data_IF_600872582157
#
_entry.id   IF_600872582157
#
_cell.length_a   1.000
_cell.length_b   1.000
_cell.length_c   1.000
_cell.angle_alpha   90.00
_cell.angle_beta   90.00
_cell.angle_gamma   90.00
#
_symmetry.space_group_name_H-M   'P 1'
#
loop_
_entity.id
_entity.type
_entity.pdbx_description
1 polymer ?
#
# COMPACT_ATOMS: atom_id res chain seq x y z
N UNK A 1 40.03 -23.93 22.81
CA UNK A 1 41.08 -22.95 22.80
C UNK A 1 40.90 -21.29 22.69
N UNK A 2 41.02 -20.31 23.39
CA UNK A 2 40.88 -19.43 23.45
C UNK A 2 41.95 -17.86 22.46
N UNK A 3 41.08 -17.29 21.95
CA UNK A 3 41.76 -15.56 21.81
C UNK A 3 40.71 -15.11 20.40
N UNK A 4 40.31 -13.75 19.95
CA UNK A 4 40.82 -12.54 21.07
C UNK A 4 40.55 -11.57 20.25
N UNK A 5 39.31 -10.71 20.10
CA UNK A 5 39.02 -9.71 19.74
C UNK A 5 38.83 -8.58 20.34
N UNK A 6 39.25 -7.38 20.04
CA UNK A 6 39.99 -6.32 20.89
C UNK A 6 38.73 -5.76 21.04
N UNK A 7 38.17 -5.11 21.99
CA UNK A 7 37.09 -3.43 22.16
C UNK A 7 38.49 -2.58 22.70
N UNK A 8 37.77 -1.30 21.13
CA UNK A 8 38.42 -0.52 21.49
C UNK A 8 37.78 0.65 22.28
N UNK A 9 37.79 0.59 23.61
CA UNK A 9 37.51 1.85 24.52
C UNK A 9 38.08 3.22 23.58
N UNK A 10 37.01 4.28 23.88
CA UNK A 10 38.05 5.67 24.05
C UNK A 10 36.93 5.96 24.74
N UNK A 11 37.76 6.32 26.36
CA UNK A 11 37.39 7.43 27.08
C UNK A 11 38.06 8.89 26.71
N UNK A 12 37.16 9.52 27.15
CA UNK A 12 37.23 11.42 27.04
C UNK A 12 36.38 11.83 27.73
N UNK A 13 36.99 12.82 29.25
CA UNK A 13 36.25 12.95 30.10
C UNK A 13 36.22 14.51 29.97
N UNK A 14 35.00 15.15 30.43
CA UNK A 14 34.83 15.78 31.32
C UNK A 14 35.06 17.54 30.60
N UNK A 15 34.00 18.73 30.64
CA UNK A 15 33.61 20.25 31.39
C UNK A 15 32.42 20.12 30.72
N UNK A 16 30.87 20.60 31.74
CA UNK A 16 31.17 21.38 33.05
C UNK A 16 30.85 22.55 32.73
N UNK A 17 29.60 22.98 32.42
CA UNK A 17 28.72 24.36 32.72
C UNK A 17 27.00 24.28 32.87
N UNK A 18 26.78 24.86 33.90
CA UNK A 18 25.69 24.40 34.62
C UNK A 18 24.90 25.67 34.41
N UNK A 19 23.57 25.43 34.41
CA UNK A 19 22.96 27.16 34.32
C UNK A 19 21.23 26.68 34.76
N UNK A 20 20.71 27.05 35.55
CA UNK A 20 19.62 27.81 36.46
C UNK A 20 18.53 27.74 35.95
N UNK A 21 17.81 27.13 37.39
CA UNK A 21 16.20 26.70 37.51
C UNK A 21 15.31 28.19 36.98
N UNK A 22 14.48 28.47 36.44
CA UNK A 22 13.87 29.69 36.62
C UNK A 22 12.04 28.75 37.15
N UNK A 23 11.98 28.92 38.21
CA UNK A 23 10.45 29.12 38.70
C UNK A 23 9.55 29.98 38.41
N UNK A 24 8.21 30.11 38.24
CA UNK A 24 7.32 31.02 38.19
C UNK A 24 5.91 30.28 38.19
N UNK A 25 5.43 30.86 39.30
CA UNK A 25 3.86 30.57 39.77
C UNK A 25 3.68 31.88 39.35
N UNK A 26 2.65 31.57 38.96
CA UNK A 26 1.42 32.83 38.62
C UNK A 26 -0.18 32.16 39.54
N UNK A 27 -0.51 32.36 40.48
CA UNK A 27 -1.72 32.23 40.81
C UNK A 27 -2.46 33.87 40.10
N UNK A 28 -3.74 32.79 39.49
CA UNK A 28 -4.68 34.62 39.63
C UNK A 28 -6.19 33.48 40.21
N UNK A 29 -6.66 33.84 41.41
CA UNK A 29 -7.51 33.51 41.84
C UNK A 29 -9.21 34.30 41.32
N UNK A 30 -10.31 33.47 41.85
CA UNK A 30 -11.76 34.31 41.31
C UNK A 30 -12.27 34.32 40.71
N UNK A 31 -14.01 33.35 40.64
CA UNK A 31 -14.57 33.31 41.83
C UNK A 31 -16.03 33.06 40.84
N UNK A 32 -16.52 31.80 41.78
CA UNK A 32 -17.78 31.06 40.94
C UNK A 32 -19.12 31.60 40.40
N UNK A 33 -19.51 30.86 39.83
CA UNK A 33 -21.08 30.82 39.60
C UNK A 33 -21.97 29.82 38.36
N UNK A 34 -22.53 28.73 39.21
CA UNK A 34 -23.05 28.22 38.47
C UNK A 34 -24.49 28.99 37.45
N UNK A 35 -24.41 28.29 36.18
CA UNK A 35 -25.73 28.66 35.05
C UNK A 35 -25.53 27.85 33.62
N UNK A 36 -26.62 26.64 33.83
CA UNK A 36 -27.35 26.27 32.85
C UNK A 36 -27.35 27.46 31.86
N UNK A 37 -27.38 27.94 30.45
CA UNK A 37 -27.75 27.31 29.42
C UNK A 37 -27.31 27.62 27.81
N UNK A 38 -28.08 26.58 27.31
CA UNK A 38 -27.92 26.94 25.48
C UNK A 38 -27.06 27.78 24.64
N UNK A 39 -26.63 26.71 23.23
CA UNK A 39 -26.04 27.16 22.04
C UNK A 39 -25.78 28.58 21.47
N UNK A 40 -25.38 29.60 21.03
CA UNK A 40 -25.73 29.20 19.60
C UNK A 40 -24.59 28.81 18.65
N UNK A 41 -25.04 28.76 17.39
CA UNK A 41 -24.25 27.78 16.51
C UNK A 41 -22.95 29.16 16.21
N UNK A 42 -22.03 28.20 15.72
CA UNK A 42 -20.82 29.17 14.86
C UNK A 42 -20.47 28.06 13.51
N UNK A 43 -20.85 28.37 12.43
CA UNK A 43 -19.72 27.79 11.59
C UNK A 43 -18.74 27.01 11.31
N UNK A 44 -18.91 26.64 10.34
CA UNK A 44 -17.96 25.42 9.83
C UNK A 44 -17.12 25.89 8.84
N UNK A 45 -15.37 24.84 9.01
CA UNK A 45 -15.19 25.22 7.68
C UNK A 45 -15.78 23.55 7.07
N UNK A 46 -16.02 24.16 5.87
CA UNK A 46 -16.55 23.32 4.93
C UNK A 46 -15.29 22.27 4.81
N UNK A 47 -16.03 21.02 5.23
CA UNK A 47 -15.27 19.74 4.64
C UNK A 47 -15.80 19.86 3.35
N UNK A 48 -14.17 19.86 2.12
CA UNK A 48 -14.53 19.63 1.04
C UNK A 48 -14.58 18.34 1.08
N UNK A 49 -15.83 17.73 0.64
CA UNK A 49 -16.14 16.34 0.44
C UNK A 49 -15.62 16.56 -1.20
N UNK A 50 -14.56 16.21 -1.54
CA UNK A 50 -13.42 16.02 -3.21
C UNK A 50 -14.23 15.03 -3.65
N UNK A 51 -15.70 15.23 -4.31
CA UNK A 51 -16.19 14.09 -5.00
C UNK A 51 -15.77 13.12 -5.53
N UNK A 52 -15.30 12.27 -5.26
CA UNK A 52 -14.25 11.32 -5.69
C UNK A 52 -15.00 11.19 -7.06
N UNK A 53 -13.94 11.48 -8.32
CA UNK A 53 -14.39 11.25 -9.46
C UNK A 53 -15.03 10.26 -10.07
N UNK A 54 -16.38 10.54 -10.63
CA UNK A 54 -17.32 9.16 -10.59
C UNK A 54 -16.72 8.35 -11.56
N UNK A 55 -15.73 8.54 -12.32
CA UNK A 55 -14.83 7.35 -12.84
C UNK A 55 -14.02 6.59 -12.39
N UNK A 56 -14.06 6.74 -11.02
CA UNK A 56 -13.15 5.73 -10.11
C UNK A 56 -13.95 4.80 -8.88
N UNK A 57 -15.08 5.17 -9.22
CA UNK A 57 -16.12 4.66 -8.65
C UNK A 57 -16.05 3.30 -9.06
N UNK A 58 -15.99 2.04 -7.70
CA UNK A 58 -16.08 0.72 -8.00
C UNK A 58 -17.73 0.58 -8.88
N UNK A 59 -17.69 -0.40 -9.68
CA UNK A 59 -19.07 -0.93 -10.10
C UNK A 59 -19.87 -1.89 -8.90
N UNK A 60 -19.10 -3.03 -8.82
CA UNK A 60 -19.63 -3.47 -7.93
C UNK A 60 -18.53 -4.11 -6.82
N UNK A 61 -18.85 -3.63 -5.38
CA UNK A 61 -17.80 -4.35 -4.41
C UNK A 61 -17.38 -5.34 -4.47
N UNK A 62 -15.81 -5.53 -4.42
CA UNK A 62 -16.20 -7.33 -4.10
C UNK A 62 -15.33 -7.77 -3.01
N UNK A 63 -15.46 -9.24 -2.75
CA UNK A 63 -15.67 -9.61 -1.26
C UNK A 63 -13.53 -9.70 -1.16
N UNK A 64 -13.16 -8.79 -0.29
CA UNK A 64 -11.56 -8.98 -0.56
C UNK A 64 -11.10 -9.20 1.11
N UNK A 65 -12.05 -10.24 1.91
CA UNK A 65 -11.69 -9.96 3.47
C UNK A 65 -10.61 -11.20 3.62
N UNK A 66 -10.56 -12.64 2.75
CA UNK A 66 -9.90 -13.54 2.43
C UNK A 66 -8.67 -12.83 1.99
N UNK A 67 -8.60 -11.97 1.19
CA UNK A 67 -7.57 -11.07 0.53
C UNK A 67 -6.42 -9.92 1.85
N UNK A 68 -7.48 -9.61 2.46
CA UNK A 68 -6.88 -8.68 3.47
C UNK A 68 -6.10 -9.78 4.54
N UNK A 69 -6.89 -10.69 5.12
CA UNK A 69 -6.18 -11.61 6.04
C UNK A 69 -5.18 -12.70 5.53
N UNK A 70 -4.91 -13.29 3.80
CA UNK A 70 -4.29 -13.85 3.53
C UNK A 70 -3.77 -13.55 1.61
N UNK A 71 -2.74 -12.82 1.77
CA UNK A 71 -2.81 -12.05 0.34
C UNK A 71 -2.11 -13.45 -0.70
N UNK A 72 -2.13 -14.57 -0.21
CA UNK A 72 -1.86 -15.84 -1.21
C UNK A 72 -3.14 -16.32 -1.47
N UNK A 73 -4.46 -15.79 -1.20
CA UNK A 73 -5.68 -16.34 -1.31
C UNK A 73 -5.99 -15.60 -2.32
N UNK A 74 -5.29 -14.50 -2.96
CA UNK A 74 -5.78 -13.77 -4.44
C UNK A 74 -6.21 -14.67 -5.72
N UNK A 75 -5.37 -15.98 -5.56
CA UNK A 75 -5.82 -17.21 -6.79
C UNK A 75 -5.15 -18.57 -5.86
N UNK A 76 -6.03 -19.50 -6.63
CA UNK A 76 -6.11 -21.02 -6.27
C UNK A 76 -4.68 -21.37 -7.12
N UNK A 77 -4.42 -22.43 -6.28
CA UNK A 77 -3.13 -23.33 -7.56
C UNK A 77 -3.58 -23.11 -8.22
N UNK A 78 -4.95 -23.67 -9.29
CA UNK A 78 -5.03 -23.93 -10.49
C UNK A 78 -4.98 -22.88 -11.33
N UNK A 79 -5.41 -21.65 -10.71
CA UNK A 79 -5.41 -20.35 -11.29
C UNK A 79 -3.83 -19.99 -11.89
N UNK A 80 -3.10 -20.53 -10.36
CA UNK A 80 -1.62 -20.09 -10.84
C UNK A 80 -1.33 -20.68 -11.89
N UNK A 81 -1.43 -21.72 -12.06
CA UNK A 81 -0.96 -23.13 -12.86
C UNK A 81 -1.07 -22.49 -14.29
N UNK A 82 -3.01 -22.05 -14.32
CA UNK A 82 -3.13 -21.61 -15.98
C UNK A 82 -2.76 -20.29 -16.40
N UNK A 83 -2.11 -19.80 -15.53
CA UNK A 83 -1.66 -18.62 -15.52
C UNK A 83 -0.14 -18.45 -15.80
N UNK A 84 0.68 -19.46 -15.60
CA UNK A 84 1.89 -19.78 -15.90
C UNK A 84 2.95 -19.99 -14.41
N UNK A 85 2.39 -19.57 -13.27
CA UNK A 85 2.83 -19.00 -11.74
C UNK A 85 2.81 -20.79 -10.99
N UNK A 86 3.95 -20.56 -10.17
CA UNK A 86 4.36 -21.91 -9.54
C UNK A 86 3.24 -21.69 -8.48
N UNK A 87 2.47 -22.26 -8.16
CA UNK A 87 2.00 -22.67 -6.22
C UNK A 87 3.21 -23.77 -5.44
N UNK A 88 3.08 -23.36 -4.61
CA UNK A 88 2.48 -22.57 -3.67
C UNK A 88 3.25 -21.16 -3.00
N UNK A 89 2.37 -20.24 -2.89
CA UNK A 89 2.80 -18.81 -2.96
C UNK A 89 3.49 -18.25 -1.90
N UNK A 90 4.39 -17.64 -1.48
CA UNK A 90 4.82 -17.15 -0.01
C UNK A 90 4.41 -15.65 0.28
N UNK A 91 4.07 -15.51 1.26
CA UNK A 91 3.79 -14.62 2.18
C UNK A 91 5.16 -13.53 2.17
N UNK A 92 5.66 -11.83 1.82
CA UNK A 92 6.87 -10.88 2.28
C UNK A 92 5.66 -10.30 2.92
N UNK A 93 6.20 -10.04 4.00
CA UNK A 93 5.65 -9.23 4.83
C UNK A 93 5.93 -7.98 4.54
N UNK A 94 5.18 -6.83 5.04
CA UNK A 94 5.58 -5.69 4.72
C UNK A 94 4.17 -4.49 4.59
N UNK A 95 4.66 -3.18 4.25
CA UNK A 95 3.34 -2.15 4.36
C UNK A 95 3.05 -2.00 2.88
N UNK A 96 2.32 -2.84 2.40
CA UNK A 96 1.46 -4.07 2.70
C UNK A 96 1.98 -5.35 2.71
N UNK A 97 1.53 -6.38 3.37
CA UNK A 97 2.16 -7.86 3.32
C UNK A 97 1.62 -8.48 1.54
N UNK A 98 2.45 -8.48 0.91
CA UNK A 98 2.37 -9.33 -0.59
C UNK A 98 2.80 -10.95 -0.53
N UNK A 99 1.55 -11.35 -1.27
CA UNK A 99 1.98 -12.83 -1.69
C UNK A 99 3.11 -13.16 -3.10
N UNK A 100 4.09 -13.96 -2.29
CA UNK A 100 4.95 -13.92 -3.94
C UNK A 100 4.62 -15.14 -4.69
N UNK A 101 5.13 -15.18 -6.22
CA UNK A 101 4.57 -16.38 -6.41
C UNK A 101 5.51 -16.31 -7.94
N UNK A 102 6.90 -17.62 -8.25
CA UNK A 102 8.24 -17.13 -9.31
C UNK A 102 6.81 -17.94 -10.68
N UNK A 103 7.55 -17.40 -11.85
CA UNK A 103 6.80 -18.19 -13.12
C UNK A 103 7.45 -19.78 -12.95
N UNK A 104 6.54 -20.28 -13.23
CA UNK A 104 6.86 -21.68 -13.58
C UNK A 104 7.64 -22.04 -14.35
N UNK A 105 8.26 -21.86 -15.50
CA UNK A 105 9.50 -22.14 -16.70
C UNK A 105 10.73 -21.07 -16.01
N UNK A 106 9.99 -20.37 -16.13
CA UNK A 106 11.60 -19.15 -15.23
C UNK A 106 11.49 -18.45 -13.95
N UNK A 107 12.23 -19.27 -12.97
CA UNK A 107 11.66 -18.85 -11.63
C UNK A 107 12.56 -17.68 -11.23
N UNK A 108 13.54 -17.24 -11.83
CA UNK A 108 13.73 -15.87 -11.56
C UNK A 108 12.88 -14.63 -11.66
N UNK A 109 11.96 -15.03 -12.55
CA UNK A 109 10.51 -14.14 -12.68
C UNK A 109 9.78 -14.48 -11.87
N UNK A 110 8.91 -13.22 -11.11
CA UNK A 110 8.32 -13.32 -10.57
C UNK A 110 7.12 -12.43 -9.90
N UNK A 111 6.22 -12.30 -9.28
CA UNK A 111 5.27 -11.30 -9.08
C UNK A 111 4.72 -11.10 -7.52
N UNK A 112 4.46 -10.12 -6.80
CA UNK A 112 3.54 -9.84 -5.74
C UNK A 112 2.29 -9.60 -5.73
N UNK A 113 1.44 -9.88 -5.31
CA UNK A 113 -0.14 -9.46 -4.92
C UNK A 113 -0.74 -8.92 -3.17
N UNK A 114 -1.02 -8.21 -3.33
CA UNK A 114 -1.51 -7.78 -1.78
C UNK A 114 -2.74 -6.67 -1.86
N UNK A 115 -3.89 -7.17 -0.89
CA UNK A 115 -4.56 -6.12 -0.51
C UNK A 115 -3.63 -4.97 0.11
N UNK A 116 -4.28 -3.36 -0.03
CA UNK A 116 -3.46 -2.65 0.73
C UNK A 116 -4.61 -1.82 1.68
N UNK A 117 -4.57 -2.19 2.80
CA UNK A 117 -5.62 -1.52 3.86
C UNK A 117 -5.46 -0.66 4.69
N UNK A 118 -4.27 0.14 4.28
CA UNK A 118 -4.00 1.07 4.43
C UNK A 118 -4.66 2.28 4.03
N UNK A 119 -4.97 2.41 2.75
CA UNK A 119 -5.90 2.59 1.78
C UNK A 119 -7.50 3.10 2.25
N UNK A 120 -8.22 4.09 2.59
CA UNK A 120 -8.92 4.05 2.81
C UNK A 120 -10.04 5.11 1.46
N UNK A 121 -9.73 5.56 0.78
CA UNK A 121 -10.35 5.93 -0.06
C UNK A 121 -9.88 4.71 -1.77
N UNK A 122 -9.40 3.73 -1.63
CA UNK A 122 -9.71 2.54 -2.51
C UNK A 122 -8.18 2.96 -3.36
N UNK A 123 -8.81 3.14 -4.27
CA UNK A 123 -8.60 3.69 -6.03
C UNK A 123 -8.07 5.07 -5.76
N UNK A 124 -8.94 5.41 -5.22
CA UNK A 124 -8.66 7.10 -5.67
C UNK A 124 -7.80 8.04 -4.58
N UNK A 125 -7.02 7.37 -3.54
CA UNK A 125 -5.69 7.25 -2.65
C UNK A 125 -4.49 7.28 -3.80
N UNK A 126 -4.86 6.31 -4.90
CA UNK A 126 -3.65 6.04 -5.54
C UNK A 126 -3.23 7.41 -6.91
N UNK A 127 -4.72 7.92 -7.35
CA UNK A 127 -5.44 9.05 -8.19
C UNK A 127 -4.52 10.20 -7.38
N UNK A 128 -5.04 10.39 -6.20
CA UNK A 128 -4.32 11.35 -5.45
C UNK A 128 -2.83 11.55 -5.46
N UNK A 129 -1.78 10.69 -5.59
CA UNK A 129 -0.52 10.28 -5.40
C UNK A 129 0.29 10.74 -6.94
N UNK A 130 -0.41 10.70 -8.13
CA UNK A 130 -0.28 10.95 -9.56
C UNK A 130 1.11 11.90 -9.73
N UNK A 131 0.50 13.08 -9.20
CA UNK A 131 1.91 13.93 -9.19
C UNK A 131 3.36 13.58 -8.51
N UNK A 132 3.02 12.49 -7.54
CA UNK A 132 4.84 12.13 -7.04
C UNK A 132 5.39 10.33 -7.93
N UNK A 133 4.11 10.38 -8.46
CA UNK A 133 4.45 9.11 -9.17
C UNK A 133 5.37 9.39 -10.27
N UNK A 134 6.35 8.66 -10.40
CA UNK A 134 7.27 8.65 -11.74
C UNK A 134 6.41 8.28 -12.99
N UNK A 135 5.68 7.15 -13.10
CA UNK A 135 4.80 6.94 -13.77
C UNK A 135 3.22 6.80 -13.72
N UNK A 136 2.40 7.19 -14.16
CA UNK A 136 0.97 7.13 -13.52
C UNK A 136 -0.39 6.99 -15.01
N UNK A 137 -0.58 5.42 -15.35
CA UNK A 137 -1.34 5.56 -16.57
C UNK A 137 -3.03 5.26 -16.18
N UNK A 138 -3.28 5.77 -16.16
CA UNK A 138 -5.27 4.66 -15.67
C UNK A 138 -5.25 3.67 -16.79
N UNK A 139 -6.01 2.29 -16.30
CA UNK A 139 -6.45 1.07 -16.95
C UNK A 139 -7.70 0.99 -16.24
N UNK A 140 -8.55 0.01 -17.02
CA UNK A 140 -9.40 -0.52 -16.61
C UNK A 140 -9.16 -1.95 -16.48
N UNK A 141 -9.35 -2.64 -15.43
CA UNK A 141 -9.11 -4.25 -15.27
C UNK A 141 -10.71 -5.23 -15.00
N UNK A 142 -11.13 -5.87 -15.95
CA UNK A 142 -12.37 -6.32 -15.71
C UNK A 142 -13.48 -5.67 -15.48
N UNK A 143 -13.45 -4.15 -15.62
CA UNK A 143 -14.96 -3.39 -15.20
C UNK A 143 -14.13 -2.28 -13.79
N UNK A 144 -13.13 -2.70 -13.66
CA UNK A 144 -12.96 -2.04 -12.28
C UNK A 144 -11.41 -1.05 -12.92
N UNK A 145 -11.89 0.49 -12.08
CA UNK A 145 -10.79 1.61 -11.78
C UNK A 145 -9.45 0.74 -11.70
N UNK A 146 -8.36 1.02 -11.93
CA UNK A 146 -6.96 0.52 -12.07
C UNK A 146 -6.16 2.03 -12.54
N UNK A 147 -4.53 2.08 -12.23
CA UNK A 147 -3.69 2.73 -12.92
C UNK A 147 -2.34 2.07 -12.45
N UNK A 148 -1.43 2.05 -13.84
CA UNK A 148 -0.14 1.63 -13.65
C UNK A 148 0.42 2.66 -12.91
N UNK A 149 0.96 2.70 -11.74
CA UNK A 149 1.59 3.72 -10.92
C UNK A 149 2.96 3.05 -10.34
N UNK A 150 3.81 3.87 -9.78
CA UNK A 150 4.74 3.86 -8.87
C UNK A 150 5.46 5.15 -8.78
N UNK A 151 6.20 5.09 -7.97
CA UNK A 151 7.45 6.15 -7.51
C UNK A 151 8.36 5.98 -8.15
N UNK A 152 8.73 4.83 -8.02
CA UNK A 152 9.98 4.58 -9.59
C UNK A 152 9.45 4.09 -10.96
N UNK A 153 10.35 4.51 -11.38
CA UNK A 153 9.93 3.80 -13.45
C UNK A 153 11.23 2.56 -13.45
N UNK A 154 10.46 1.15 -13.09
CA UNK A 154 11.59 0.02 -12.90
C UNK A 154 10.95 -0.37 -14.58
N UNK A 155 9.87 -0.10 -15.11
CA UNK A 155 9.89 -0.68 -16.46
C UNK A 155 10.69 -1.25 -17.46
N UNK A 156 11.67 -0.34 -17.86
CA UNK A 156 12.48 -0.63 -18.59
C UNK A 156 13.49 -1.38 -18.36
N UNK A 157 13.28 -2.02 -16.67
CA UNK A 157 14.20 -2.92 -16.08
C UNK A 157 13.45 -4.23 -15.98
N UNK A 158 12.33 -4.73 -16.32
CA UNK A 158 11.49 -5.39 -16.25
C UNK A 158 10.14 -5.53 -15.62
N UNK A 159 10.03 -4.23 -14.01
CA UNK A 159 9.08 -4.19 -13.00
C UNK A 159 8.04 -3.37 -13.53
N UNK A 160 6.82 -3.75 -13.02
CA UNK A 160 5.74 -2.85 -12.99
C UNK A 160 4.73 -3.38 -12.22
N UNK A 161 4.60 -2.28 -11.60
CA UNK A 161 3.11 -2.01 -10.49
C UNK A 161 2.23 -1.44 -11.19
N UNK A 162 0.64 -2.08 -10.49
CA UNK A 162 -0.36 -2.17 -10.92
C UNK A 162 -1.45 -1.86 -9.89
N UNK A 163 -2.38 -1.44 -9.86
CA UNK A 163 -3.61 -0.64 -8.37
C UNK A 163 -4.56 -1.46 -9.56
N UNK A 164 -5.32 -2.22 -8.69
CA UNK A 164 -6.67 -1.82 -9.11
C UNK A 164 -7.73 -1.83 -7.28
N UNK A 165 -8.80 -0.85 -7.68
CA UNK A 165 -9.92 -0.26 -6.81
C UNK A 165 -10.43 -1.54 -7.17
N UNK A 166 -10.68 -2.38 -5.56
CA UNK A 166 -11.93 -3.42 -5.21
C UNK A 166 -13.00 -3.39 -4.76
N UNK A 167 -12.82 -1.86 -3.80
CA UNK A 167 -14.31 -1.63 -3.79
C UNK A 167 -13.86 0.06 -3.35
N UNK A 168 -15.22 1.01 -2.48
CA UNK A 168 -14.49 2.42 -2.91
C UNK A 168 -13.40 2.48 -1.71
N UNK A 169 -13.11 1.40 -0.86
CA UNK A 169 -12.30 1.81 0.03
C UNK A 169 -10.97 1.30 0.02
N UNK A 170 -10.94 -0.09 -0.36
CA UNK A 170 -9.97 -0.86 -1.18
C UNK A 170 -8.88 -1.32 -2.36
N UNK A 171 -8.40 -1.29 -2.72
CA UNK A 171 -7.40 -1.54 -4.01
C UNK A 171 -6.47 -2.60 -3.30
N UNK A 172 -5.91 -3.57 -4.13
CA UNK A 172 -4.91 -4.51 -4.18
C UNK A 172 -3.38 -4.18 -5.77
N UNK A 173 -2.46 -4.15 -5.33
CA UNK A 173 -1.24 -4.16 -6.09
C UNK A 173 -1.09 -5.43 -6.45
N UNK A 174 -0.41 -5.42 -8.11
CA UNK A 174 0.19 -6.12 -8.72
C UNK A 174 1.51 -5.72 -9.10
N UNK A 175 2.71 -6.53 -8.48
CA UNK A 175 4.03 -5.96 -8.80
C UNK A 175 4.56 -7.22 -9.04
N UNK A 176 5.23 -6.75 -10.54
CA UNK A 176 6.06 -7.70 -11.56
C UNK A 176 7.39 -7.62 -11.22
N UNK A 177 8.04 -8.77 -11.15
CA UNK A 177 10.12 -8.48 -11.16
C UNK A 177 10.43 -9.50 -12.57
N UNK A 178 10.06 -9.13 -13.51
CA UNK A 178 10.74 -9.65 -14.50
C UNK A 178 12.09 -9.85 -15.01
N UNK A 179 12.83 -10.64 -14.93
CA UNK A 179 14.36 -10.06 -15.14
C UNK A 179 14.93 -10.83 -16.41
N UNK A 180 14.59 -11.92 -16.88
CA UNK A 180 15.16 -12.54 -18.28
C UNK A 180 13.53 -12.82 -18.93
N UNK A 181 13.84 -13.07 -20.46
CA UNK A 181 12.84 -13.67 -21.08
C UNK A 181 11.95 -12.24 -21.86
N UNK A 182 11.01 -12.96 -22.91
CA UNK A 182 10.43 -11.67 -23.59
C UNK A 182 9.94 -10.86 -22.92
N UNK A 183 9.12 -11.39 -21.95
CA UNK A 183 7.82 -10.30 -21.39
C UNK A 183 8.66 -9.23 -20.37
N UNK A 184 10.37 -9.25 -20.03
CA UNK A 184 11.20 -8.32 -19.65
C UNK A 184 10.64 -6.76 -20.35
N UNK A 185 10.34 -6.75 -21.47
CA UNK A 185 10.39 -5.80 -22.28
C UNK A 185 8.43 -4.98 -22.44
N UNK A 186 8.18 -5.97 -21.97
CA UNK A 186 6.24 -5.76 -21.53
C UNK A 186 5.33 -6.10 -20.26
N UNK A 187 6.41 -5.67 -19.04
CA UNK A 187 6.03 -6.09 -17.54
C UNK A 187 4.64 -5.44 -17.33
N UNK A 188 4.65 -4.63 -17.38
CA UNK A 188 3.06 -4.44 -17.03
C UNK A 188 2.28 -5.18 -17.73
N UNK A 189 1.85 -5.52 -18.96
CA UNK A 189 1.19 -6.27 -19.42
C UNK A 189 0.53 -7.86 -19.12
N UNK A 190 2.11 -8.07 -17.80
CA UNK A 190 2.63 -9.10 -17.49
C UNK A 190 1.04 -8.96 -15.90
N UNK A 191 1.66 -7.67 -15.00
CA UNK A 191 0.95 -7.43 -13.98
C UNK A 191 -0.80 -7.16 -14.58
N UNK A 192 -1.12 -6.62 -15.54
CA UNK A 192 -2.64 -6.53 -15.95
C UNK A 192 -3.09 -7.95 -16.35
N UNK A 193 -2.54 -8.83 -16.68
CA UNK A 193 -3.30 -10.20 -17.21
C UNK A 193 -3.40 -10.87 -15.51
N UNK A 194 -2.47 -10.35 -14.83
CA UNK A 194 -2.82 -11.50 -13.34
C UNK A 194 -3.82 -10.57 -12.56
N UNK A 195 -3.68 -9.41 -12.61
CA UNK A 195 -4.82 -8.68 -11.56
C UNK A 195 -6.27 -9.28 -12.13
N UNK A 196 -6.38 -9.26 -13.82
CA UNK A 196 -7.71 -9.74 -14.32
C UNK A 196 -7.72 -11.33 -13.92
N UNK A 197 -7.00 -12.22 -13.37
CA UNK A 197 -7.20 -12.93 -13.04
C UNK A 197 -7.69 -12.62 -11.50
N UNK A 198 -7.49 -12.20 -10.57
CA UNK A 198 -7.37 -11.72 -9.67
C UNK A 198 -8.49 -11.19 -9.50
N UNK A 199 -9.07 -10.08 -10.01
CA UNK A 199 -10.49 -9.81 -9.71
C UNK A 199 -12.16 -10.96 -10.50
N UNK A 200 -11.09 -11.72 -11.77
CA UNK A 200 -12.00 -12.76 -11.79
C UNK A 200 -12.36 -13.80 -10.83
N UNK A 201 -10.85 -14.06 -9.70
CA UNK A 201 -11.32 -15.03 -8.19
C UNK A 201 -12.31 -14.26 -7.55
N UNK A 202 -11.88 -13.12 -7.04
CA UNK A 202 -13.02 -12.55 -6.48
C UNK A 202 -14.41 -11.97 -6.90
N UNK A 203 -14.93 -12.54 -8.03
CA UNK A 203 -16.10 -12.30 -8.22
C UNK A 203 -16.51 -13.63 -8.13
N UNK A 204 -15.64 -14.75 -8.39
CA UNK A 204 -16.50 -15.94 -7.96
C UNK A 204 -16.31 -16.44 -6.54
N UNK A 205 -15.86 -15.88 -5.76
CA UNK A 205 -15.71 -15.90 -4.74
C UNK A 205 -16.94 -15.24 -3.92
N UNK A 206 -17.53 -14.71 -4.26
CA UNK A 206 -18.84 -14.02 -3.69
C UNK A 206 -20.27 -15.26 -3.95
#
# INVERSE_FOLDING_TARGET
MRANWSRSRRAGTVAGLAFVAVASLVACSGGGSAGNSSSPSSSAPGGSSSSVDPSLKVPAPLQAQELLSNPCSALTDAQLKDIGLAPPGRVNPGPPDLCGWSAATIPENGVGVGAVPQNKGGISDIYAQKAKSAYFEPVTVNGYPGAFADMQDGRSSGSCSLWVGITDQLAFTVITSINIGQNKATPCRSAQKIAEAVVTHLKGAA
#
